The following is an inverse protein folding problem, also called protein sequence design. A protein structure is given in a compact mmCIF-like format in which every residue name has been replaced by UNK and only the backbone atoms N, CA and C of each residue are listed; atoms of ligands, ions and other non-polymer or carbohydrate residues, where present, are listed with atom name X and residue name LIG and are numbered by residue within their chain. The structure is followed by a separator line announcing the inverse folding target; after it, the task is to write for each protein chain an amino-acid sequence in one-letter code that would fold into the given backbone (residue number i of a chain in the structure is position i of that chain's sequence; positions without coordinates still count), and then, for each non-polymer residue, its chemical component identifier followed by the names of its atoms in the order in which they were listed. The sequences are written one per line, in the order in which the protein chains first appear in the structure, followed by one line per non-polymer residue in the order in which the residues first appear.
data_IF_573604509852
#
_entry.id   IF_573604509852
#
_cell.length_a   1.000
_cell.length_b   1.000
_cell.length_c   1.000
_cell.angle_alpha   90.00
_cell.angle_beta   90.00
_cell.angle_gamma   90.00
#
_symmetry.space_group_name_H-M   'P 1'
#
loop_
_entity.id
_entity.type
_entity.pdbx_description
1 polymer ?
#
# COMPACT_ATOMS: atom_id res chain seq x y z
N UNK A 1 -18.04 11.26 -23.39
CA UNK A 1 -16.30 11.52 -22.75
C UNK A 1 -16.51 10.87 -21.22
N UNK A 2 -16.64 9.41 -21.04
CA UNK A 2 -16.43 8.67 -19.82
C UNK A 2 -15.58 7.73 -20.30
N UNK A 3 -14.92 7.61 -21.16
CA UNK A 3 -14.08 6.44 -21.88
C UNK A 3 -12.36 7.43 -21.07
N UNK A 4 -12.29 8.92 -20.65
CA UNK A 4 -11.11 9.00 -20.63
C UNK A 4 -10.78 9.48 -18.98
N UNK A 5 -11.85 9.09 -18.00
CA UNK A 5 -11.81 9.20 -16.58
C UNK A 5 -11.14 7.74 -16.39
N UNK A 6 -11.51 6.42 -17.02
CA UNK A 6 -11.11 5.45 -16.62
C UNK A 6 -9.54 4.99 -17.03
N UNK A 7 -8.83 5.91 -17.75
CA UNK A 7 -7.67 5.95 -18.17
C UNK A 7 -6.90 7.17 -16.81
N UNK A 8 -7.35 8.28 -16.45
CA UNK A 8 -7.27 8.56 -15.20
C UNK A 8 -6.82 7.63 -13.81
N UNK A 9 -8.21 6.88 -13.89
CA UNK A 9 -8.25 5.89 -12.87
C UNK A 9 -7.43 4.90 -12.70
N UNK A 10 -6.41 4.31 -14.06
CA UNK A 10 -5.60 3.64 -14.09
C UNK A 10 -4.45 4.05 -13.63
N UNK A 11 -4.22 5.02 -13.59
CA UNK A 11 -2.56 5.66 -13.32
C UNK A 11 -2.46 6.26 -11.90
N UNK A 12 -3.49 6.11 -10.81
CA UNK A 12 -3.72 6.20 -9.86
C UNK A 12 -3.47 5.38 -8.36
N UNK A 13 -3.29 3.41 -8.84
CA UNK A 13 -2.77 2.90 -8.35
C UNK A 13 -1.91 1.65 -8.13
N UNK A 14 -0.90 2.51 -9.15
CA UNK A 14 0.24 2.07 -9.66
C UNK A 14 1.45 1.82 -8.41
N UNK A 15 1.32 1.94 -6.99
CA UNK A 15 2.04 1.95 -5.99
C UNK A 15 1.73 0.22 -5.20
N UNK A 16 0.16 0.04 -5.49
CA UNK A 16 -0.09 -0.90 -4.52
C UNK A 16 -0.42 -2.15 -5.87
N UNK A 17 -0.18 -3.35 -5.30
CA UNK A 17 0.02 -4.64 -5.87
C UNK A 17 -1.06 -5.81 -4.99
N UNK A 18 -2.17 -6.37 -5.90
CA UNK A 18 -2.99 -7.38 -5.38
C UNK A 18 -1.83 -8.51 -4.69
N UNK A 19 -1.89 -8.76 -3.81
CA UNK A 19 -0.82 -10.55 -3.49
C UNK A 19 -1.98 -11.32 -2.54
N UNK A 20 -0.88 -12.65 -2.68
CA UNK A 20 -1.55 -13.67 -2.15
C UNK A 20 -0.51 -13.92 -1.01
N UNK A 21 -1.50 -14.12 0.20
CA UNK A 21 -0.91 -14.30 1.19
C UNK A 21 -0.18 -13.05 2.55
N UNK A 22 0.19 -13.80 3.11
CA UNK A 22 0.78 -12.37 4.41
C UNK A 22 2.04 -11.89 3.72
N UNK A 23 1.86 -10.54 3.50
CA UNK A 23 3.29 -10.12 2.95
C UNK A 23 3.75 -9.05 4.29
N UNK A 24 2.77 -8.72 4.99
CA UNK A 24 3.24 -8.33 6.65
C UNK A 24 2.97 -9.21 7.36
N UNK A 25 3.62 -9.85 7.90
CA UNK A 25 2.88 -10.72 8.86
C UNK A 25 2.72 -10.04 10.47
N UNK A 26 1.65 -10.57 11.16
CA UNK A 26 1.24 -9.77 12.06
C UNK A 26 2.21 -9.77 13.29
N UNK A 27 3.14 -10.41 13.60
CA UNK A 27 4.45 -10.41 14.67
C UNK A 27 5.09 -9.02 13.86
N UNK A 28 5.53 -8.42 12.80
CA UNK A 28 6.18 -7.37 12.30
C UNK A 28 5.30 -6.23 12.10
N UNK A 29 4.14 -6.20 12.50
CA UNK A 29 3.04 -4.85 12.13
C UNK A 29 3.69 -4.19 13.49
N UNK A 30 3.79 -3.30 13.18
CA UNK A 30 4.23 -1.77 13.44
C UNK A 30 3.70 -0.40 13.72
N UNK A 31 3.36 0.62 14.51
CA UNK A 31 2.99 1.58 14.42
C UNK A 31 3.79 2.29 13.91
N UNK A 32 3.42 3.32 12.70
CA UNK A 32 4.16 3.88 11.21
C UNK A 32 4.75 5.02 12.56
N UNK A 33 5.40 5.71 12.55
CA UNK A 33 5.99 6.79 13.12
C UNK A 33 5.85 7.81 12.29
N UNK A 34 4.89 8.69 12.92
CA UNK A 34 4.44 10.23 12.15
C UNK A 34 2.83 10.18 11.43
N UNK A 35 2.32 8.57 11.41
CA UNK A 35 1.08 8.53 11.34
C UNK A 35 0.25 9.02 12.40
N UNK A 36 -0.50 9.93 11.76
CA UNK A 36 -1.40 10.09 13.35
C UNK A 36 -3.49 9.59 12.61
N UNK A 37 -3.69 9.15 14.40
CA UNK A 37 -5.04 9.25 14.04
C UNK A 37 -6.13 10.11 13.22
N UNK A 38 -7.05 9.60 12.00
CA UNK A 38 -7.54 10.50 12.00
C UNK A 38 -7.87 10.59 10.20
N UNK A 39 -8.74 11.53 9.94
CA UNK A 39 -9.34 11.52 8.41
C UNK A 39 -8.27 11.44 7.69
N UNK A 40 -7.95 10.69 6.52
CA UNK A 40 -6.56 10.69 5.30
C UNK A 40 -7.37 10.90 3.94
N UNK A 41 -7.00 12.11 3.06
CA UNK A 41 -7.90 11.94 2.04
C UNK A 41 -6.67 11.07 0.67
N UNK A 42 -7.25 10.02 -0.01
CA UNK A 42 -6.64 8.97 -1.05
C UNK A 42 -6.57 9.60 -2.12
N UNK A 43 -5.84 9.20 -3.27
CA UNK A 43 -5.24 9.75 -4.60
C UNK A 43 -6.60 9.87 -5.24
N UNK A 44 -8.07 8.99 -4.80
CA UNK A 44 -9.14 9.46 -5.54
C UNK A 44 -9.60 9.59 -5.49
N UNK A 45 -9.93 10.51 -4.40
CA UNK A 45 -10.35 11.64 -3.65
C UNK A 45 -11.35 10.87 -2.27
N UNK A 46 -11.37 9.75 -2.07
CA UNK A 46 -12.11 8.79 -1.16
C UNK A 46 -11.45 9.57 0.52
N UNK A 47 -12.07 9.78 1.19
CA UNK A 47 -11.95 10.01 2.63
C UNK A 47 -11.88 8.59 3.45
N UNK A 48 -10.78 8.49 4.04
CA UNK A 48 -10.95 7.08 5.00
C UNK A 48 -10.31 7.66 6.36
N UNK A 49 -11.01 7.31 8.03
CA UNK A 49 -10.38 7.30 8.96
C UNK A 49 -9.89 6.32 8.88
N UNK A 50 -8.27 6.87 9.59
CA UNK A 50 -7.40 5.50 10.16
C UNK A 50 -7.13 5.72 11.36
N UNK A 51 -6.80 4.57 12.27
CA UNK A 51 -6.68 4.40 13.58
C UNK A 51 -6.22 3.14 13.83
N UNK A 52 -5.17 3.54 14.78
CA UNK A 52 -3.94 2.33 15.22
C UNK A 52 -4.92 1.60 16.40
N UNK A 53 -5.10 0.29 16.06
CA UNK A 53 -5.43 -0.72 17.12
C UNK A 53 -4.47 -1.26 18.13
N UNK A 54 -3.96 -1.06 19.11
CA UNK A 54 -2.61 -1.45 19.89
C UNK A 54 -3.42 -2.93 20.39
N UNK A 55 -4.32 -3.26 20.55
CA UNK A 55 -4.37 -4.84 20.81
C UNK A 55 -4.28 -5.59 20.19
N UNK A 56 -4.65 -4.94 18.83
CA UNK A 56 -4.29 -6.15 17.42
C UNK A 56 -3.38 -6.06 16.86
N UNK A 57 -2.32 -4.68 16.88
CA UNK A 57 -1.67 -4.58 16.00
C UNK A 57 -1.64 -4.19 14.94
N UNK A 58 -2.67 -3.38 14.60
CA UNK A 58 -3.14 -2.96 13.13
C UNK A 58 -3.60 -1.88 13.01
N UNK A 59 -3.61 -1.26 11.81
CA UNK A 59 -4.48 -0.03 11.67
C UNK A 59 -6.22 -0.44 11.66
N UNK A 60 -6.98 0.09 11.74
CA UNK A 60 -8.33 0.24 11.10
C UNK A 60 -8.16 1.14 10.02
N UNK A 61 -8.45 1.14 8.86
CA UNK A 61 -9.09 1.95 7.46
C UNK A 61 -10.60 1.90 7.49
N UNK A 62 -11.30 2.48 7.67
CA UNK A 62 -13.17 3.16 7.68
C UNK A 62 -13.19 3.77 7.02
N UNK A 63 -14.01 4.09 5.82
CA UNK A 63 -15.06 5.25 4.78
C UNK A 63 -15.81 5.34 5.10
N UNK A 64 -15.70 6.95 5.65
CA UNK A 64 -17.06 7.46 6.00
C UNK A 64 -18.38 7.04 5.22
N UNK A 65 -19.46 6.69 6.25
CA UNK A 65 -20.54 6.05 6.07
C UNK A 65 -21.10 4.73 5.88
N UNK A 66 -19.59 3.85 5.58
CA UNK A 66 -20.16 2.76 6.03
C UNK A 66 -20.09 2.66 7.87
N UNK A 67 -21.99 2.21 7.49
CA UNK A 67 -22.20 1.52 9.04
C UNK A 67 -21.34 0.63 9.65
N UNK A 68 -21.23 0.64 10.83
CA UNK A 68 -19.54 -0.43 11.14
C UNK A 68 -19.71 -1.52 10.95
N UNK A 69 -18.62 -1.39 9.77
CA UNK A 69 -18.12 -2.60 9.63
C UNK A 69 -17.97 -2.99 8.07
N UNK A 70 -18.19 -1.77 7.03
CA UNK A 70 -16.79 -1.74 6.01
C UNK A 70 -15.74 -0.87 5.60
N UNK A 71 -14.91 -1.46 6.30
CA UNK A 71 -13.77 -0.77 6.47
C UNK A 71 -12.50 -2.34 6.56
N UNK A 72 -11.54 -1.67 6.30
CA UNK A 72 -10.14 -3.21 6.17
C UNK A 72 -9.65 -2.52 7.13
N UNK A 73 -8.46 -3.79 7.21
CA UNK A 73 -7.39 -3.59 8.00
C UNK A 73 -6.08 -3.16 7.43
N UNK A 74 -4.74 -2.71 7.81
CA UNK A 74 -3.37 -2.57 7.47
C UNK A 74 -2.40 -2.94 8.72
N UNK A 75 -1.31 -3.32 8.20
CA UNK A 75 -0.37 -4.14 8.92
C UNK A 75 0.59 -3.21 7.95
N UNK A 76 1.73 -2.68 9.04
CA UNK A 76 3.14 -1.70 8.51
C UNK A 76 4.53 -3.04 8.92
N UNK A 77 5.36 -2.73 8.53
CA UNK A 77 6.60 -3.64 8.73
C UNK A 77 7.62 -2.04 8.19
N UNK A 78 8.67 -1.66 8.97
CA UNK A 78 9.73 -0.94 8.83
C UNK A 78 10.69 -1.98 7.70
N UNK A 79 10.80 -1.42 6.23
CA UNK A 79 12.16 -2.38 5.87
C UNK A 79 12.72 -1.45 5.66
N UNK A 80 13.60 0.20 5.29
CA UNK A 80 14.37 0.87 5.36
C UNK A 80 13.89 1.91 6.41
N UNK A 81 14.99 2.85 6.14
CA UNK A 81 15.03 3.97 7.07
C UNK A 81 13.66 4.91 6.39
N UNK A 82 12.36 5.34 7.38
CA UNK A 82 11.16 6.26 6.83
C UNK A 82 10.50 5.56 5.70
N UNK A 83 10.51 4.22 5.66
CA UNK A 83 9.90 3.54 4.57
C UNK A 83 9.25 2.46 5.31
N UNK A 84 8.64 2.07 4.98
CA UNK A 84 7.67 0.81 5.43
C UNK A 84 6.77 0.26 4.12
N UNK A 85 6.50 -1.43 4.40
CA UNK A 85 5.87 -2.39 3.88
C UNK A 85 4.53 -2.26 4.38
N UNK A 86 3.69 -1.93 3.31
CA UNK A 86 1.58 -1.69 4.22
C UNK A 86 1.30 -2.60 3.52
N UNK A 87 0.87 -3.79 4.26
CA UNK A 87 -0.09 -4.62 3.83
C UNK A 87 -1.85 -3.69 4.57
N UNK A 88 -2.68 -4.05 3.44
CA UNK A 88 -3.97 -4.04 3.71
C UNK A 88 -4.91 -4.46 3.24
N UNK A 89 -6.06 -4.87 3.89
CA UNK A 89 -6.85 -6.33 4.08
C UNK A 89 -7.89 -6.25 4.06
N UNK A 90 -8.95 -6.39 2.99
CA UNK A 90 -10.41 -6.34 2.85
C UNK A 90 -10.91 -7.33 2.15
N UNK A 91 -11.77 -7.38 1.24
CA UNK A 91 -12.06 -8.25 0.16
C UNK A 91 -10.62 -8.34 -0.71
N UNK A 92 -9.95 -7.66 -0.57
CA UNK A 92 -8.34 -8.11 -1.55
C UNK A 92 -7.76 -7.49 -0.22
N UNK A 93 -6.18 -8.44 -0.73
CA UNK A 93 -4.73 -7.97 0.04
C UNK A 93 -4.46 -7.11 -0.76
N UNK A 94 -4.28 -5.83 -0.16
CA UNK A 94 -3.05 -5.08 -1.25
C UNK A 94 -1.54 -4.86 -0.33
N UNK A 95 -0.94 -4.74 -1.29
CA UNK A 95 0.83 -4.10 -0.90
C UNK A 95 1.49 -2.76 -1.30
N UNK A 96 1.98 -2.17 -0.77
CA UNK A 96 2.89 -0.93 -1.35
C UNK A 96 3.89 -0.43 -0.32
N UNK A 97 4.50 0.06 -0.57
CA UNK A 97 5.72 0.61 0.11
C UNK A 97 5.31 2.04 0.29
N UNK A 98 5.22 2.58 1.59
CA UNK A 98 4.66 4.07 1.86
C UNK A 98 6.12 4.22 2.87
N UNK A 99 6.31 5.97 2.77
CA UNK A 99 6.61 6.72 3.69
C UNK A 99 6.06 7.47 4.23
N UNK A 100 6.53 8.45 5.15
CA UNK A 100 5.63 9.93 5.58
C UNK A 100 6.18 10.73 5.22
N UNK A 101 5.30 12.06 4.98
CA UNK A 101 5.98 13.49 4.33
C UNK A 101 5.58 14.32 5.08
N UNK A 102 5.65 14.71 6.24
CA UNK A 102 4.97 15.93 7.30
C UNK A 102 3.96 14.98 7.94
N UNK A 103 2.93 15.31 7.63
CA UNK A 103 1.65 14.68 8.23
C UNK A 103 1.04 13.37 6.82
N UNK A 104 0.94 14.09 5.98
CA UNK A 104 0.51 12.83 4.60
C UNK A 104 1.50 11.71 4.20
N UNK A 105 1.07 10.18 3.83
CA UNK A 105 1.22 9.10 3.16
C UNK A 105 1.88 9.30 2.29
N UNK A 106 3.36 9.56 1.54
CA UNK A 106 3.36 8.98 -0.03
C UNK A 106 3.52 7.99 -0.28
N UNK A 107 2.74 7.22 -1.26
CA UNK A 107 3.25 5.98 -1.78
C UNK A 107 3.87 5.50 -2.52
N UNK A 108 4.34 4.80 -2.82
CA UNK A 108 5.91 4.40 -3.54
C UNK A 108 5.48 3.08 -4.46
N UNK A 109 5.48 3.89 -6.15
CA UNK A 109 5.69 2.60 -7.26
C UNK A 109 6.87 2.31 -7.69
N UNK A 110 7.89 1.38 -8.03
CA UNK A 110 8.81 0.77 -8.86
C UNK A 110 8.82 1.84 -10.06
N UNK A 111 10.02 1.95 -10.43
CA UNK A 111 10.39 2.85 -11.62
C UNK A 111 10.29 1.72 -12.39
N UNK A 112 9.70 2.17 -13.55
CA UNK A 112 9.54 1.18 -14.94
C UNK A 112 10.46 0.10 -15.44
N UNK A 113 11.68 0.38 -15.06
CA UNK A 113 13.16 -0.19 -15.72
C UNK A 113 13.47 -1.11 -14.00
N UNK A 114 12.58 -0.92 -13.40
CA UNK A 114 12.79 -1.67 -11.74
C UNK A 114 11.65 -2.61 -11.70
N UNK A 115 11.12 -2.31 -11.65
CA UNK A 115 9.80 -3.55 -11.74
C UNK A 115 10.05 -4.53 -12.32
N UNK A 116 10.25 -5.07 -13.58
CA UNK A 116 10.22 -6.08 -14.45
C UNK A 116 11.59 -6.52 -13.62
N UNK A 117 12.74 -6.29 -13.94
CA UNK A 117 13.83 -6.64 -13.33
C UNK A 117 13.48 -7.25 -11.91
N UNK A 118 13.05 -6.81 -11.08
CA UNK A 118 12.85 -6.98 -9.67
C UNK A 118 11.87 -8.15 -9.64
N UNK A 119 10.89 -8.23 -10.42
CA UNK A 119 10.04 -8.96 -10.70
C UNK A 119 10.50 -10.55 -10.63
N UNK A 120 11.31 -10.42 -11.98
CA UNK A 120 12.37 -11.54 -12.39
C UNK A 120 13.08 -12.22 -11.35
N UNK A 121 13.52 -11.01 -10.64
CA UNK A 121 14.53 -11.86 -9.43
C UNK A 121 14.13 -12.66 -8.49
N UNK A 122 12.98 -11.82 -7.95
CA UNK A 122 12.27 -13.00 -7.14
C UNK A 122 11.21 -14.08 -7.50
N UNK A 123 11.13 -14.44 -8.81
CA UNK A 123 10.54 -15.26 -9.61
C UNK A 123 8.80 -14.64 -9.49
N UNK A 124 8.67 -13.70 -9.36
CA UNK A 124 7.38 -13.35 -9.48
C UNK A 124 7.08 -13.00 -10.88
N UNK A 125 5.59 -13.44 -11.24
CA UNK A 125 4.89 -13.07 -12.19
C UNK A 125 3.56 -11.69 -12.12
N UNK A 126 3.44 -11.14 -13.07
CA UNK A 126 2.20 -9.77 -13.04
C UNK A 126 1.07 -10.46 -13.68
N UNK A 127 0.20 -9.86 -12.90
CA UNK A 127 -1.21 -10.30 -13.54
C UNK A 127 -1.95 -8.91 -14.29
N UNK A 128 -1.87 -8.13 -14.84
CA UNK A 128 -2.57 -6.75 -15.20
C UNK A 128 -3.78 -6.67 -14.93
N UNK A 129 -4.21 -5.73 -14.17
CA UNK A 129 -5.58 -5.89 -13.55
C UNK A 129 -6.16 -4.09 -13.26
N UNK A 130 -7.25 -3.83 -12.64
CA UNK A 130 -7.67 -2.38 -12.27
C UNK A 130 -6.45 -2.11 -10.73
N UNK A 131 -6.02 -3.51 -10.43
CA UNK A 131 -4.59 -2.88 -9.44
C UNK A 131 -3.70 -4.29 -9.97
N UNK A 132 -2.49 -4.25 -10.64
CA UNK A 132 -1.45 -5.13 -11.02
C UNK A 132 -1.62 -6.75 -9.80
N UNK A 133 -1.86 -7.63 -10.19
CA UNK A 133 -1.69 -8.79 -9.35
C UNK A 133 -0.47 -9.31 -9.19
N UNK A 134 0.80 -9.58 -8.21
CA UNK A 134 1.54 -10.10 -7.99
C UNK A 134 1.55 -11.41 -7.51
N UNK A 135 2.05 -12.45 -8.70
CA UNK A 135 1.35 -13.83 -8.63
C UNK A 135 3.06 -14.51 -8.42
N UNK A 136 2.40 -14.90 -7.16
CA UNK A 136 3.42 -15.56 -6.32
C UNK A 136 3.20 -15.59 -4.88
N UNK A 137 4.18 -16.29 -4.06
CA UNK A 137 4.09 -16.27 -2.64
C UNK A 137 4.02 -15.01 -2.52
N UNK A 138 3.60 -14.62 -0.86
CA UNK A 138 3.81 -13.95 0.23
C UNK A 138 5.28 -13.33 0.37
N UNK A 139 5.49 -14.64 0.50
CA UNK A 139 7.59 -14.45 1.12
C UNK A 139 8.19 -13.59 -0.46
N UNK A 140 7.81 -13.95 -1.34
CA UNK A 140 8.20 -13.17 -2.38
C UNK A 140 7.76 -12.00 -2.67
N UNK A 141 6.91 -11.61 -2.66
CA UNK A 141 6.23 -10.46 -2.41
C UNK A 141 6.95 -9.58 -1.73
N UNK A 142 7.00 -9.93 -0.22
CA UNK A 142 7.65 -9.19 0.31
C UNK A 142 9.22 -8.77 0.24
N UNK A 143 9.70 -10.01 -0.20
CA UNK A 143 11.30 -10.30 -0.75
C UNK A 143 11.71 -9.04 -1.50
N UNK A 144 10.35 -8.84 -2.96
CA UNK A 144 10.21 -8.00 -4.04
C UNK A 144 10.38 -6.35 -3.00
N UNK A 145 9.49 -6.28 -1.78
CA UNK A 145 9.26 -5.00 -1.67
C UNK A 145 10.49 -4.33 -0.92
N UNK A 146 11.14 -5.32 -0.13
CA UNK A 146 12.72 -4.66 0.76
C UNK A 146 13.63 -4.93 -0.23
N UNK A 147 13.62 -5.15 -1.66
CA UNK A 147 14.51 -5.03 -2.44
C UNK A 147 14.68 -3.93 -3.34
N UNK A 148 13.12 -3.49 -3.57
CA UNK A 148 12.81 -2.35 -3.79
C UNK A 148 13.04 -0.79 -3.14
N UNK A 149 12.52 -1.56 -1.78
CA UNK A 149 13.20 -0.50 -0.13
C UNK A 149 14.65 0.09 -0.82
N UNK A 150 15.56 -1.07 -0.87
CA UNK A 150 17.06 -1.17 -0.95
C UNK A 150 17.65 -0.34 -1.92
N UNK A 151 16.80 -0.91 -3.21
CA UNK A 151 17.65 -0.16 -4.18
C UNK A 151 16.88 1.15 -4.57
N UNK A 152 16.29 2.13 -3.62
CA UNK A 152 15.87 2.90 -4.08
C UNK A 152 15.03 3.92 -5.43
N UNK A 153 15.03 2.83 -6.08
CA UNK A 153 14.54 2.57 -7.79
C UNK A 153 12.88 2.42 -7.61
N UNK A 154 12.23 3.60 -7.11
CA UNK A 154 10.70 3.66 -7.22
C UNK A 154 10.66 5.45 -7.30
N UNK A 155 9.27 5.83 -7.35
CA UNK A 155 8.80 7.35 -7.36
C UNK A 155 7.88 7.37 -6.50
N UNK A 156 7.21 8.91 -6.32
CA UNK A 156 5.92 8.83 -6.29
C UNK A 156 4.48 8.41 -6.56
N UNK A 157 4.17 7.13 -6.45
CA UNK A 157 3.08 6.86 -7.17
C UNK A 157 1.09 7.55 -6.92
N UNK A 158 1.80 7.61 -5.28
CA UNK A 158 0.35 8.48 -4.85
C UNK A 158 0.66 8.69 -3.52
N UNK A 159 -0.20 9.50 -3.09
CA UNK A 159 -0.76 10.24 -1.60
C UNK A 159 -1.61 10.05 -1.03
N UNK A 160 -1.64 9.74 0.05
CA UNK A 160 -3.05 10.18 1.48
C UNK A 160 -2.57 11.51 1.98
N UNK A 161 -3.47 12.20 1.86
CA UNK A 161 -3.22 13.58 2.60
C UNK A 161 -4.07 13.52 3.60
N UNK A 162 -3.48 13.63 5.02
CA UNK A 162 -3.50 13.85 6.26
C UNK A 162 -4.99 15.29 6.09
N UNK A 163 -6.30 15.06 6.81
CA UNK A 163 -7.16 16.00 6.58
C UNK A 163 -7.68 16.64 7.89
N UNK A 164 -7.45 15.98 9.20
CA UNK A 164 -7.86 16.17 10.78
C UNK A 164 -8.20 15.02 11.60
#
# INVERSE_FOLDING_TARGET
MRRLLALALLLLVSACYQVDGDVVPLSSSVRVEGVRDGLYRRPDGVEVRVHWNEADKVYDVVAPGSEQGRGGTARAQRVASGLYLVQYMDVTRLALLARMDGSDMVLMAPNKDAEPRLLKAHGLGLKPGPINGLLGSGGMARNFFKDLAASGDFAEGGRMTFVK
#
